data_IF_313123700284
#
_entry.id   IF_313123700284
#
_cell.length_a   1.000
_cell.length_b   1.000
_cell.length_c   1.000
_cell.angle_alpha   90.00
_cell.angle_beta   90.00
_cell.angle_gamma   90.00
#
_symmetry.space_group_name_H-M   'P 1'
#
loop_
_entity.id
_entity.type
_entity.pdbx_description
1 polymer ?
#
# COMPACT_ATOMS: atom_id res chain seq x y z
N UNK A 1 -0.60 54.91 2.78
CA UNK A 1 -0.25 52.93 3.35
C UNK A 1 0.35 52.18 2.45
N UNK A 2 0.88 52.72 1.75
CA UNK A 2 1.13 51.30 0.35
C UNK A 2 2.82 51.06 0.09
N UNK A 3 3.53 51.53 0.95
CA UNK A 3 4.83 51.43 1.23
C UNK A 3 5.70 50.37 1.42
N UNK A 4 4.80 49.10 2.28
CA UNK A 4 5.36 48.04 2.49
C UNK A 4 4.73 46.88 1.11
N UNK A 5 3.78 47.09 0.39
CA UNK A 5 3.43 46.12 -0.29
C UNK A 5 4.41 46.71 -1.95
N UNK A 6 4.63 48.30 -1.78
CA UNK A 6 5.56 48.26 -3.06
C UNK A 6 7.22 48.13 -3.02
N UNK A 7 7.35 47.38 -1.71
CA UNK A 7 8.61 47.30 -0.89
C UNK A 7 8.63 45.71 -1.19
N UNK A 8 7.86 44.95 -1.23
CA UNK A 8 7.27 43.57 -1.55
C UNK A 8 7.94 43.62 -3.05
N UNK A 9 7.19 43.91 -3.76
CA UNK A 9 7.34 44.20 -5.10
C UNK A 9 8.55 44.65 -5.79
N UNK A 10 9.44 45.21 -5.24
CA UNK A 10 10.96 45.98 -5.32
C UNK A 10 12.05 44.54 -5.02
N UNK A 11 11.31 44.20 -3.99
CA UNK A 11 12.71 42.96 -3.28
C UNK A 11 12.59 41.64 -3.51
N UNK A 12 11.46 41.19 -5.00
CA UNK A 12 11.19 40.21 -5.15
C UNK A 12 11.70 38.66 -4.97
N UNK A 13 12.99 38.83 -5.12
CA UNK A 13 13.88 37.50 -5.20
C UNK A 13 14.28 37.33 -3.06
N UNK A 14 14.23 38.18 -2.38
CA UNK A 14 14.58 38.12 -0.75
C UNK A 14 13.16 37.21 -0.37
N UNK A 15 12.05 37.79 -0.76
CA UNK A 15 10.57 37.76 -0.10
C UNK A 15 9.73 36.20 -0.89
N UNK A 16 10.16 36.70 -2.01
CA UNK A 16 9.77 35.08 -2.60
C UNK A 16 10.56 34.03 -2.04
N UNK A 17 11.92 33.89 -1.83
CA UNK A 17 12.67 32.93 -1.04
C UNK A 17 11.99 32.73 0.20
N UNK A 18 11.82 33.76 0.75
CA UNK A 18 11.41 33.41 2.03
C UNK A 18 9.85 32.79 2.30
N UNK A 19 8.91 33.38 1.17
CA UNK A 19 7.64 32.88 1.37
C UNK A 19 7.72 31.28 0.24
N UNK A 20 8.95 30.65 -0.36
CA UNK A 20 8.90 29.91 -0.68
C UNK A 20 9.49 28.70 0.65
N UNK A 21 10.24 29.13 1.56
CA UNK A 21 10.57 28.40 2.79
C UNK A 21 9.18 28.12 3.56
N UNK A 22 9.09 28.80 4.00
CA UNK A 22 7.26 28.90 4.43
C UNK A 22 6.47 27.95 4.27
N UNK A 23 6.07 28.11 2.55
CA UNK A 23 5.45 26.75 1.98
C UNK A 23 6.29 25.48 1.88
N UNK A 24 7.19 25.61 1.86
CA UNK A 24 7.96 24.40 1.81
C UNK A 24 7.66 23.26 3.49
N UNK A 25 7.73 24.57 4.00
CA UNK A 25 7.97 23.60 5.46
C UNK A 25 6.30 23.60 5.86
N UNK A 26 5.50 24.14 5.48
CA UNK A 26 4.02 23.92 5.56
C UNK A 26 3.97 22.82 5.11
N UNK A 27 4.20 22.64 3.66
CA UNK A 27 3.80 21.27 2.74
C UNK A 27 4.37 19.89 3.60
N UNK A 28 5.80 19.98 4.07
CA UNK A 28 6.39 19.15 4.79
C UNK A 28 6.11 18.97 6.27
N UNK A 29 5.29 20.12 7.36
CA UNK A 29 4.19 19.58 8.18
C UNK A 29 3.39 18.82 8.08
N UNK A 30 1.96 19.29 7.33
CA UNK A 30 1.30 18.51 6.81
C UNK A 30 1.59 17.38 6.23
N UNK A 31 2.48 17.05 5.30
CA UNK A 31 2.75 15.36 4.96
C UNK A 31 2.75 14.80 6.08
N UNK A 32 4.14 15.36 6.78
CA UNK A 32 4.43 14.37 8.08
C UNK A 32 3.92 14.35 8.46
N UNK A 33 2.47 15.31 9.10
CA UNK A 33 1.28 14.34 9.96
C UNK A 33 0.14 13.82 9.16
N UNK A 34 0.05 13.58 7.88
CA UNK A 34 -1.15 13.37 7.23
C UNK A 34 -0.18 11.29 6.66
N UNK A 35 1.21 11.42 6.50
CA UNK A 35 1.71 10.21 6.64
C UNK A 35 1.47 9.64 8.04
N UNK A 36 1.91 10.28 8.81
CA UNK A 36 1.46 9.54 10.60
C UNK A 36 0.18 8.93 10.87
N UNK A 37 -0.49 10.15 10.44
CA UNK A 37 -1.95 9.36 10.83
C UNK A 37 -2.44 8.53 9.69
N UNK A 38 -1.86 8.48 8.40
CA UNK A 38 -2.37 7.11 7.64
C UNK A 38 -1.56 5.60 7.90
N UNK A 39 -0.78 6.08 8.21
CA UNK A 39 0.31 4.83 8.23
C UNK A 39 -0.28 3.98 10.01
N UNK A 40 -0.62 4.74 10.66
CA UNK A 40 -1.09 4.71 12.36
C UNK A 40 -3.02 3.94 11.58
N UNK A 41 -3.26 4.49 10.71
CA UNK A 41 -4.38 4.04 10.61
C UNK A 41 -4.67 2.75 9.75
N UNK A 42 -3.66 2.62 8.88
CA UNK A 42 -3.38 1.53 8.04
C UNK A 42 -3.01 0.33 9.09
N UNK A 43 -2.11 0.52 10.14
CA UNK A 43 -1.66 -0.27 10.92
C UNK A 43 -3.20 -0.66 12.03
N UNK A 44 -3.82 -0.25 12.10
CA UNK A 44 -4.64 -0.88 13.41
C UNK A 44 -6.44 -1.17 12.13
N UNK A 45 -6.01 -0.82 10.92
CA UNK A 45 -7.37 -0.92 9.90
C UNK A 45 -8.31 -2.09 10.03
N UNK A 46 -7.52 -3.96 10.11
CA UNK A 46 -7.97 -4.44 10.36
C UNK A 46 -8.93 -4.83 11.48
N UNK A 47 -8.21 -4.16 13.03
CA UNK A 47 -8.89 -4.47 14.02
C UNK A 47 -10.11 -3.11 14.05
N UNK A 48 -10.23 -2.17 13.36
CA UNK A 48 -11.30 -0.97 13.40
C UNK A 48 -12.19 -1.54 12.27
N UNK A 49 -11.98 -2.54 11.46
CA UNK A 49 -12.67 -2.77 10.12
C UNK A 49 -13.58 -4.25 11.12
N UNK A 50 -13.33 -4.84 12.74
CA UNK A 50 -14.03 -5.77 12.89
C UNK A 50 -15.31 -5.25 13.34
N UNK A 51 -16.54 -5.65 13.46
CA UNK A 51 -17.72 -5.31 14.26
C UNK A 51 -17.72 -5.38 15.35
N UNK A 52 -16.82 -4.62 16.69
CA UNK A 52 -16.62 -5.11 18.26
C UNK A 52 -16.76 -3.42 18.21
N UNK A 53 -17.35 -3.46 19.73
CA UNK A 53 -17.33 -1.78 20.28
C UNK A 53 -16.21 -1.70 21.34
N UNK A 54 -15.97 -3.40 21.55
CA UNK A 54 -14.44 -3.25 22.86
C UNK A 54 -14.05 -4.68 22.88
N UNK A 55 -12.32 -4.61 23.26
CA UNK A 55 -11.59 -6.04 23.37
C UNK A 55 -11.99 -6.02 24.86
N UNK A 56 -12.06 -7.29 25.48
CA UNK A 56 -11.88 -7.84 26.85
C UNK A 56 -10.73 -8.72 27.14
N UNK A 57 -9.67 -8.14 27.69
CA UNK A 57 -8.06 -9.09 28.07
C UNK A 57 -8.21 -9.70 29.77
N UNK A 58 -7.40 -10.41 29.72
CA UNK A 58 -6.90 -10.71 30.88
C UNK A 58 -6.74 -9.65 31.69
N UNK A 59 -6.87 -10.04 32.79
CA UNK A 59 -6.33 -8.83 34.38
C UNK A 59 -5.01 -8.83 34.39
N UNK A 60 -4.43 -7.44 34.20
CA UNK A 60 -3.25 -7.43 34.25
C UNK A 60 -2.68 -7.16 32.77
N UNK A 61 -3.22 -7.72 31.65
CA UNK A 61 -2.70 -7.33 30.35
C UNK A 61 -2.06 -5.68 30.22
N UNK A 62 -3.41 -4.84 30.77
CA UNK A 62 -2.93 -3.26 30.39
C UNK A 62 -1.65 -2.51 30.81
N UNK A 63 -1.61 -3.37 32.02
CA UNK A 63 -0.21 -2.69 32.67
C UNK A 63 1.06 -2.90 32.38
N UNK A 64 1.03 -4.32 31.67
CA UNK A 64 2.34 -4.96 31.21
C UNK A 64 2.32 -4.82 29.63
N UNK A 65 1.09 -4.64 29.08
CA UNK A 65 1.24 -4.12 28.05
C UNK A 65 1.70 -5.20 26.71
N UNK A 66 1.49 -6.50 27.03
CA UNK A 66 1.74 -7.95 26.87
C UNK A 66 0.54 -8.13 26.11
N UNK A 67 -0.43 -8.00 25.30
CA UNK A 67 -1.71 -7.86 24.72
C UNK A 67 -1.84 -9.43 24.07
N UNK A 68 -0.79 -10.24 23.09
CA UNK A 68 -0.26 -10.98 22.32
C UNK A 68 -0.57 -12.46 23.98
N UNK A 69 -0.18 -12.22 25.00
CA UNK A 69 0.20 -13.11 25.98
C UNK A 69 -1.60 -13.26 27.11
N UNK A 70 -2.49 -12.50 26.95
CA UNK A 70 -3.63 -12.23 27.03
C UNK A 70 -4.33 -13.50 26.80
N UNK A 71 -4.83 -14.29 27.97
CA UNK A 71 -5.19 -15.81 27.74
C UNK A 71 -6.83 -15.31 27.97
N UNK A 72 -7.93 -15.73 28.03
CA UNK A 72 -9.06 -15.63 28.17
C UNK A 72 -9.58 -17.11 28.05
N UNK A 73 -10.49 -17.79 29.30
CA UNK A 73 -11.33 -19.04 28.88
C UNK A 73 -12.68 -18.73 28.54
N UNK A 74 -13.31 -20.36 28.08
CA UNK A 74 -14.66 -20.21 27.61
C UNK A 74 -16.10 -20.03 28.41
N UNK A 75 -15.33 -19.95 29.79
CA UNK A 75 -16.14 -19.49 30.61
C UNK A 75 -16.50 -18.08 31.17
N UNK A 76 -14.84 -17.37 31.39
CA UNK A 76 -15.36 -15.89 30.75
C UNK A 76 -15.98 -15.49 29.62
N UNK A 77 -15.73 -16.27 28.95
CA UNK A 77 -16.61 -15.35 27.05
C UNK A 77 -17.97 -15.65 28.22
N UNK A 78 -18.40 -16.82 28.40
CA UNK A 78 -19.82 -17.15 28.64
C UNK A 78 -20.21 -15.93 30.03
N UNK A 79 -19.30 -16.18 31.26
CA UNK A 79 -19.70 -14.74 31.97
C UNK A 79 -19.99 -13.94 31.06
N UNK A 80 -18.64 -12.63 30.11
CA UNK A 80 -19.55 -11.81 29.81
C UNK A 80 -20.56 -11.58 28.72
N UNK A 81 -21.05 -12.53 28.09
CA UNK A 81 -21.89 -12.42 27.73
C UNK A 81 -23.47 -12.45 28.26
N UNK A 82 -23.52 -12.73 29.71
CA UNK A 82 -24.52 -12.65 30.57
C UNK A 82 -24.46 -11.22 31.44
N UNK A 83 -23.30 -10.17 31.10
CA UNK A 83 -23.46 -9.26 31.55
C UNK A 83 -24.37 -7.95 31.01
N UNK A 84 -25.11 -7.06 32.02
CA UNK A 84 -25.81 -5.78 31.06
C UNK A 84 -25.34 -5.18 30.68
N UNK A 85 -25.59 -5.34 29.26
CA UNK A 85 -25.56 -3.91 28.37
C UNK A 85 -24.04 -4.95 27.24
N UNK A 86 -24.11 -5.95 27.34
CA UNK A 86 -23.23 -7.06 26.14
C UNK A 86 -24.47 -7.13 25.38
N UNK A 87 -24.45 -6.83 23.69
CA UNK A 87 -25.37 -7.60 23.11
C UNK A 87 -24.46 -9.01 22.26
N UNK A 88 -23.65 -9.04 22.47
CA UNK A 88 -23.33 -10.41 22.30
C UNK A 88 -21.85 -10.36 22.09
N UNK A 89 -21.01 -11.76 22.59
CA UNK A 89 -19.52 -11.33 22.71
C UNK A 89 -19.05 -12.86 22.16
N UNK A 90 -17.70 -12.46 21.52
CA UNK A 90 -16.94 -13.58 20.84
C UNK A 90 -15.93 -13.97 21.33
N UNK A 91 -14.80 -15.21 21.59
CA UNK A 91 -13.62 -15.56 21.42
C UNK A 91 -12.83 -14.82 20.43
N UNK A 92 -11.77 -14.45 20.55
CA UNK A 92 -11.15 -13.63 19.46
C UNK A 92 -9.31 -14.38 19.89
N UNK A 93 -8.80 -14.98 18.99
CA UNK A 93 -7.55 -15.33 19.16
C UNK A 93 -6.61 -14.56 17.97
N UNK A 94 -5.23 -14.12 18.41
CA UNK A 94 -4.14 -13.92 17.24
C UNK A 94 -3.32 -15.03 17.80
N UNK A 95 -2.55 -15.62 16.44
CA UNK A 95 -1.31 -16.28 16.85
C UNK A 95 -0.40 -15.99 15.11
N UNK A 96 1.12 -15.68 15.58
CA UNK A 96 1.86 -16.04 13.79
C UNK A 96 2.53 -17.45 13.64
N UNK A 97 2.20 -17.67 12.86
CA UNK A 97 2.77 -19.28 12.18
C UNK A 97 3.38 -18.69 11.06
N UNK A 98 4.65 -19.51 10.77
CA UNK A 98 5.54 -19.75 9.56
C UNK A 98 5.19 -21.25 8.97
N UNK A 99 5.03 -20.65 7.29
CA UNK A 99 4.25 -21.91 6.53
C UNK A 99 5.28 -22.38 5.58
N UNK A 100 4.79 -23.62 4.93
CA UNK A 100 5.95 -23.62 3.62
C UNK A 100 4.84 -23.48 2.58
N UNK A 101 5.33 -23.41 1.35
CA UNK A 101 4.30 -23.68 0.27
C UNK A 101 5.04 -24.60 -0.31
N UNK A 102 4.45 -25.15 -1.08
CA UNK A 102 4.58 -26.45 -2.30
C UNK A 102 6.07 -26.50 -2.73
N UNK A 103 5.99 -25.13 -3.20
CA UNK A 103 7.82 -25.04 -3.96
C UNK A 103 8.83 -24.71 -2.72
N UNK A 104 8.71 -24.55 -1.23
CA UNK A 104 9.62 -24.87 0.17
C UNK A 104 9.67 -23.75 0.17
N UNK A 105 9.22 -22.68 -0.46
CA UNK A 105 9.26 -20.99 0.17
C UNK A 105 8.42 -20.87 1.63
N UNK A 106 9.20 -20.28 2.14
CA UNK A 106 8.87 -20.17 3.92
C UNK A 106 8.08 -18.61 3.76
N UNK A 107 6.86 -18.94 4.25
CA UNK A 107 5.78 -17.05 4.16
C UNK A 107 5.22 -17.63 6.03
N UNK A 108 5.27 -16.39 6.24
CA UNK A 108 4.61 -16.02 7.73
C UNK A 108 3.32 -15.40 7.47
N UNK A 109 2.55 -15.93 8.20
CA UNK A 109 0.97 -16.14 8.48
C UNK A 109 0.70 -15.68 9.74
N UNK A 110 -0.49 -14.39 9.84
CA UNK A 110 -1.20 -14.19 10.75
C UNK A 110 -2.19 -15.06 10.62
N UNK A 111 -2.35 -15.73 11.97
CA UNK A 111 -3.67 -16.68 11.93
C UNK A 111 -4.79 -15.96 13.70
N UNK A 112 -6.13 -15.60 12.85
CA UNK A 112 -6.76 -15.53 13.66
C UNK A 112 -8.05 -16.46 13.56
N UNK A 113 -8.22 -16.64 14.58
CA UNK A 113 -9.63 -17.47 15.21
C UNK A 113 -10.49 -16.68 15.91
N UNK A 114 -11.71 -17.95 15.32
CA UNK A 114 -12.78 -17.35 15.75
C UNK A 114 -13.65 -18.21 15.73
N UNK A 115 -14.84 -17.71 16.31
CA UNK A 115 -15.99 -19.13 16.53
C UNK A 115 -16.52 -19.11 15.22
N UNK A 116 -16.56 -20.10 14.53
CA UNK A 116 -17.80 -20.64 13.61
C UNK A 116 -19.34 -19.72 13.73
N UNK A 117 -19.65 -19.18 12.73
CA UNK A 117 -21.21 -18.63 12.74
C UNK A 117 -21.16 -17.18 14.05
N UNK A 118 -20.22 -17.14 14.34
CA UNK A 118 -19.83 -15.72 15.37
C UNK A 118 -20.01 -14.63 14.48
N UNK A 119 -20.40 -13.38 14.86
CA UNK A 119 -20.80 -12.34 14.45
C UNK A 119 -18.97 -11.74 13.95
N UNK A 120 -17.45 -12.08 14.55
CA UNK A 120 -16.47 -12.14 14.42
C UNK A 120 -16.01 -13.08 12.98
N UNK A 121 -17.03 -14.10 12.32
CA UNK A 121 -16.70 -15.10 11.27
C UNK A 121 -16.70 -14.40 9.78
N UNK A 122 -15.56 -13.95 9.19
CA UNK A 122 -15.61 -13.45 7.96
C UNK A 122 -16.07 -14.08 6.95
N UNK A 123 -17.12 -13.25 6.15
CA UNK A 123 -18.03 -13.58 4.90
C UNK A 123 -16.29 -13.70 4.12
N UNK A 124 -17.03 -15.08 3.13
CA UNK A 124 -15.57 -15.18 2.30
C UNK A 124 -16.59 -14.59 0.41
N UNK A 125 -15.16 -13.92 0.16
CA UNK A 125 -15.38 -13.27 -1.28
C UNK A 125 -15.79 -14.52 -2.51
N UNK A 126 -15.29 -15.81 -2.23
CA UNK A 126 -15.38 -16.61 -2.43
C UNK A 126 -15.05 -17.75 -1.95
N UNK A 127 -16.09 -19.30 -2.63
CA UNK A 127 -16.10 -20.18 -1.34
C UNK A 127 -17.05 -20.51 -0.30
N UNK A 128 -16.78 -21.49 0.37
CA UNK A 128 -17.37 -21.52 2.08
C UNK A 128 -17.00 -21.25 3.10
N UNK A 129 -17.87 -20.69 3.52
CA UNK A 129 -17.72 -20.08 4.60
C UNK A 129 -16.89 -20.76 6.22
N UNK A 130 -16.82 -20.19 7.44
CA UNK A 130 -16.36 -21.02 8.43
C UNK A 130 -17.34 -21.49 9.30
N UNK A 131 -17.85 -22.61 8.82
CA UNK A 131 -19.08 -23.77 9.30
C UNK A 131 -17.97 -25.05 9.74
N UNK A 132 -16.98 -24.80 9.76
CA UNK A 132 -16.02 -25.85 10.70
C UNK A 132 -15.31 -25.76 11.02
N UNK A 133 -14.82 -26.59 12.86
CA UNK A 133 -13.79 -25.88 13.13
C UNK A 133 -11.84 -26.34 12.38
N UNK A 134 -12.14 -26.30 11.52
CA UNK A 134 -10.88 -26.69 10.66
C UNK A 134 -11.21 -25.85 9.55
N UNK A 135 -12.20 -25.22 9.52
CA UNK A 135 -12.43 -24.00 7.90
C UNK A 135 -10.87 -22.72 8.09
N UNK A 136 -10.92 -22.70 6.68
CA UNK A 136 -9.63 -22.01 6.81
C UNK A 136 -10.11 -20.77 5.77
N UNK A 137 -10.26 -19.67 6.14
CA UNK A 137 -10.65 -18.53 5.57
C UNK A 137 -9.12 -17.69 4.99
N UNK A 138 -8.76 -17.28 3.67
CA UNK A 138 -7.28 -16.60 3.60
C UNK A 138 -7.82 -15.56 2.69
N UNK A 139 -7.12 -14.49 3.20
CA UNK A 139 -6.87 -12.97 2.82
C UNK A 139 -6.68 -12.95 0.95
N UNK A 140 -7.62 -12.06 0.52
CA UNK A 140 -6.82 -11.88 -0.66
C UNK A 140 -5.66 -11.39 -0.84
N UNK A 141 -5.32 -10.55 -0.07
CA UNK A 141 -3.79 -10.25 -0.13
C UNK A 141 -2.87 -11.85 0.05
N UNK A 142 -2.83 -12.52 0.75
CA UNK A 142 -2.37 -13.65 0.83
C UNK A 142 -2.24 -14.77 -0.50
N UNK A 143 -3.25 -14.39 -1.47
CA UNK A 143 -3.56 -15.05 -2.73
C UNK A 143 -2.40 -14.42 -3.65
N UNK A 144 -2.62 -12.95 -3.76
CA UNK A 144 -2.27 -11.75 -4.69
C UNK A 144 -0.58 -11.28 -4.84
N UNK A 145 0.09 -12.11 -4.04
CA UNK A 145 1.47 -11.48 -3.99
C UNK A 145 2.65 -12.93 -4.18
N UNK A 146 2.10 -13.31 -2.63
CA UNK A 146 3.10 -14.68 -2.06
C UNK A 146 2.88 -15.52 -3.14
N UNK A 147 1.19 -15.99 -3.58
CA UNK A 147 0.99 -17.09 -4.06
C UNK A 147 0.83 -17.48 -5.37
N UNK A 148 1.22 -16.21 -6.47
CA UNK A 148 1.93 -16.15 -7.64
C UNK A 148 3.54 -16.60 -7.36
N UNK A 149 4.11 -16.30 -6.47
CA UNK A 149 5.29 -16.40 -6.68
C UNK A 149 5.63 -17.95 -6.06
N UNK A 150 4.71 -18.38 -4.69
CA UNK A 150 4.87 -19.57 -4.88
C UNK A 150 4.62 -20.74 -5.49
N UNK A 151 3.36 -20.37 -5.88
CA UNK A 151 3.17 -21.26 -6.73
C UNK A 151 3.50 -21.56 -8.31
N UNK A 152 5.28 -21.03 -8.15
CA UNK A 152 6.13 -20.84 -9.55
C UNK A 152 5.54 -20.26 -10.84
N UNK A 153 4.83 -19.13 -10.49
CA UNK A 153 4.50 -18.75 -11.70
C UNK A 153 5.64 -17.99 -12.37
N UNK A 154 6.05 -18.40 -13.74
CA UNK A 154 7.03 -18.32 -14.21
C UNK A 154 7.75 -16.88 -14.24
N UNK A 155 9.22 -16.29 -14.36
CA UNK A 155 10.06 -15.01 -13.70
C UNK A 155 9.36 -14.25 -15.41
N UNK A 156 8.45 -15.01 -16.22
CA UNK A 156 8.33 -14.65 -17.69
C UNK A 156 7.05 -13.80 -16.90
N UNK A 157 6.17 -14.32 -16.63
CA UNK A 157 5.16 -13.94 -16.17
C UNK A 157 5.37 -12.58 -15.23
N UNK A 158 6.30 -12.65 -14.53
CA UNK A 158 6.53 -11.03 -13.68
C UNK A 158 6.70 -10.25 -14.53
N UNK A 159 7.63 -10.65 -15.30
CA UNK A 159 8.45 -9.93 -16.67
C UNK A 159 7.87 -9.41 -17.26
N UNK A 160 6.99 -10.18 -17.53
CA UNK A 160 6.06 -9.41 -18.69
C UNK A 160 4.77 -8.74 -17.99
N UNK A 161 4.54 -8.92 -16.94
CA UNK A 161 3.46 -7.71 -16.34
C UNK A 161 4.04 -6.62 -15.94
N UNK A 162 5.26 -6.62 -15.43
CA UNK A 162 5.82 -5.47 -14.98
C UNK A 162 6.09 -4.42 -16.42
N UNK A 163 6.71 -5.41 -17.65
CA UNK A 163 6.62 -4.80 -19.00
C UNK A 163 5.39 -4.18 -19.58
N UNK A 164 4.65 -4.83 -19.10
CA UNK A 164 3.10 -3.94 -20.10
C UNK A 164 3.01 -3.29 -19.20
N UNK A 165 2.82 -2.85 -17.70
CA UNK A 165 2.65 -2.09 -16.68
C UNK A 165 3.63 -0.85 -17.78
N UNK A 166 4.78 -0.52 -17.14
CA UNK A 166 5.89 0.10 -17.66
C UNK A 166 5.37 0.74 -19.43
N UNK A 167 5.25 0.20 -20.17
CA UNK A 167 4.92 0.22 -21.54
C UNK A 167 3.51 1.13 -21.62
N UNK A 168 2.57 0.99 -20.97
CA UNK A 168 1.48 1.32 -21.10
C UNK A 168 1.54 2.77 -19.85
N UNK A 169 2.24 3.01 -19.11
CA UNK A 169 2.85 3.99 -18.26
C UNK A 169 3.22 4.95 -19.39
N UNK A 170 4.19 4.41 -19.66
CA UNK A 170 5.39 5.16 -20.54
C UNK A 170 4.45 5.92 -22.14
N UNK A 171 4.20 4.74 -22.53
CA UNK A 171 2.91 5.21 -24.03
C UNK A 171 2.19 6.80 -23.47
N UNK A 172 1.28 6.39 -22.56
CA UNK A 172 0.31 7.06 -21.94
C UNK A 172 0.92 8.90 -21.54
N UNK A 173 2.17 8.96 -20.90
CA UNK A 173 2.61 10.04 -20.23
C UNK A 173 3.05 10.17 -21.83
N UNK A 174 3.94 9.96 -22.34
CA UNK A 174 4.42 10.18 -24.10
C UNK A 174 3.48 11.00 -24.70
N UNK A 175 2.41 10.39 -24.80
CA UNK A 175 1.21 10.60 -25.65
C UNK A 175 0.53 12.37 -24.81
N UNK A 176 0.40 12.08 -23.22
CA UNK A 176 -0.19 13.20 -22.65
C UNK A 176 0.81 14.37 -22.94
N UNK A 177 2.59 14.11 -22.74
CA UNK A 177 3.27 15.22 -23.09
C UNK A 177 3.16 15.58 -24.61
N UNK A 178 3.27 15.18 -25.95
CA UNK A 178 2.84 15.35 -26.98
C UNK A 178 1.71 16.37 -27.41
N UNK A 179 0.72 15.87 -26.66
CA UNK A 179 -1.03 16.10 -26.80
C UNK A 179 -0.59 17.92 -25.85
N UNK A 180 -0.08 18.01 -25.03
CA UNK A 180 0.18 19.16 -24.16
C UNK A 180 1.27 20.16 -24.84
N UNK A 181 2.73 19.86 -25.40
CA UNK A 181 3.50 20.29 -26.53
C UNK A 181 2.79 20.82 -27.86
N UNK A 182 1.80 20.37 -28.01
CA UNK A 182 1.10 20.33 -29.80
C UNK A 182 -0.26 21.45 -29.06
N UNK A 183 -0.44 21.12 -28.29
CA UNK A 183 -1.86 22.05 -27.35
C UNK A 183 -1.42 23.38 -27.02
N UNK A 184 -0.02 23.83 -26.11
CA UNK A 184 0.36 25.00 -25.74
C UNK A 184 1.23 25.21 -27.08
N UNK A 185 1.80 24.85 -28.53
CA UNK A 185 2.43 25.53 -29.27
C UNK A 185 1.27 26.80 -29.94
N UNK A 186 0.11 26.47 -29.54
CA UNK A 186 -1.14 27.93 -29.92
C UNK A 186 -1.02 28.77 -29.62
N UNK A 187 -0.65 29.10 -28.43
CA UNK A 187 -0.60 30.41 -27.65
C UNK A 187 0.84 31.04 -27.93
N UNK A 188 1.58 30.12 -28.93
CA UNK A 188 3.11 31.29 -29.09
C UNK A 188 2.94 31.52 -30.42
N UNK A 189 3.08 33.10 -30.16
CA UNK A 189 2.92 34.31 -31.30
C UNK A 189 4.37 35.09 -31.00
N UNK A 190 4.77 35.07 -32.28
CA UNK A 190 5.92 36.10 -32.45
C UNK A 190 6.94 35.65 -32.53
N UNK A 191 7.76 34.62 -32.49
CA UNK A 191 8.56 33.70 -33.03
C UNK A 191 8.19 32.61 -33.91
N UNK A 192 9.95 32.14 -34.97
CA UNK A 192 9.69 31.73 -35.71
C UNK A 192 9.36 30.17 -35.06
N UNK A 193 8.27 29.58 -34.76
CA UNK A 193 7.96 28.18 -34.58
C UNK A 193 7.52 27.18 -35.20
N UNK A 194 7.72 25.93 -35.60
CA UNK A 194 7.68 25.15 -36.82
C UNK A 194 7.45 23.52 -36.07
N UNK A 195 6.65 23.12 -35.88
CA UNK A 195 6.30 21.71 -35.54
C UNK A 195 6.55 20.54 -36.81
N UNK A 196 7.39 20.10 -36.51
CA UNK A 196 8.20 18.87 -37.25
C UNK A 196 7.29 17.25 -36.57
N UNK A 197 6.25 16.86 -37.60
CA UNK A 197 5.52 15.83 -36.83
C UNK A 197 6.74 14.45 -37.10
N UNK A 198 7.66 14.19 -37.48
CA UNK A 198 8.80 13.67 -37.88
C UNK A 198 9.05 13.50 -36.65
N UNK A 199 9.97 14.74 -36.09
CA UNK A 199 10.90 15.06 -35.36
C UNK A 199 10.19 14.66 -33.83
N UNK A 200 8.44 14.86 -34.18
CA UNK A 200 7.80 14.79 -32.67
C UNK A 200 7.70 12.96 -32.31
N UNK A 201 7.75 12.53 -33.38
CA UNK A 201 7.03 11.18 -33.60
C UNK A 201 8.33 10.31 -33.24
N UNK A 202 9.81 11.00 -34.01
CA UNK A 202 11.11 9.88 -33.55
C UNK A 202 11.66 9.53 -32.54
N UNK A 203 11.46 11.30 -31.85
CA UNK A 203 11.55 11.63 -30.21
C UNK A 203 10.42 10.96 -29.51
N UNK A 204 9.90 10.88 -29.48
CA UNK A 204 8.65 10.07 -28.79
C UNK A 204 9.18 9.05 -28.69
N UNK A 205 9.23 7.94 -30.40
CA UNK A 205 9.36 6.50 -30.34
C UNK A 205 10.76 6.41 -29.67
N UNK A 206 11.31 7.41 -29.48
CA UNK A 206 13.06 7.05 -28.72
C UNK A 206 12.68 6.84 -27.37
N UNK A 207 12.29 7.84 -26.56
CA UNK A 207 11.69 7.89 -25.49
C UNK A 207 10.93 6.60 -24.55
N UNK A 208 9.79 6.43 -25.70
CA UNK A 208 9.35 5.12 -25.16
C UNK A 208 10.17 3.62 -25.20
N UNK A 209 11.47 3.98 -26.15
CA UNK A 209 12.06 2.37 -26.69
C UNK A 209 13.13 2.76 -25.19
N UNK A 210 13.72 3.78 -25.18
CA UNK A 210 15.02 3.92 -24.05
C UNK A 210 14.27 3.31 -22.39
N UNK A 211 12.91 3.98 -22.37
CA UNK A 211 12.22 3.80 -21.52
C UNK A 211 11.88 2.31 -21.01
N UNK A 212 11.64 1.65 -21.99
CA UNK A 212 11.02 0.02 -21.69
C UNK A 212 12.37 -0.59 -21.22
N UNK A 213 13.61 -0.36 -22.59
CA UNK A 213 14.89 -1.05 -22.03
C UNK A 213 15.40 -1.07 -20.79
N UNK A 214 15.14 0.24 -20.44
CA UNK A 214 15.60 1.09 -18.53
C UNK A 214 14.45 0.23 -17.50
N UNK A 215 13.48 0.09 -17.82
CA UNK A 215 12.48 -0.79 -16.57
C UNK A 215 12.64 -2.21 -17.19
N UNK A 216 12.73 -2.99 -18.33
CA UNK A 216 13.38 -4.43 -18.61
C UNK A 216 14.59 -4.71 -17.51
N UNK A 217 16.03 -3.42 -17.59
CA UNK A 217 17.13 -3.56 -17.04
C UNK A 217 17.05 -3.62 -15.82
N UNK A 218 16.02 -3.01 -15.43
CA UNK A 218 15.37 -2.82 -13.43
C UNK A 218 14.65 -3.84 -13.13
N UNK A 219 13.67 -4.47 -13.97
CA UNK A 219 12.95 -5.37 -13.61
C UNK A 219 14.05 -6.80 -13.82
N UNK A 220 14.79 -7.49 -14.46
CA UNK A 220 15.55 -8.17 -14.91
C UNK A 220 16.84 -8.58 -13.40
N UNK A 221 17.48 -7.02 -13.27
CA UNK A 221 17.76 -6.58 -12.03
C UNK A 221 17.23 -7.43 -10.09
N UNK A 222 16.08 -6.70 -10.14
CA UNK A 222 15.32 -7.22 -9.08
C UNK A 222 14.74 -8.62 -9.34
N UNK A 223 14.21 -9.10 -10.14
CA UNK A 223 14.53 -10.87 -10.39
C UNK A 223 14.98 -11.83 -9.97
N UNK A 224 16.55 -11.13 -10.26
CA UNK A 224 17.86 -12.15 -10.39
C UNK A 224 18.19 -12.12 -8.76
N UNK A 225 17.81 -10.93 -7.57
CA UNK A 225 18.17 -10.81 -6.48
C UNK A 225 17.17 -12.03 -5.17
N UNK A 226 17.63 -13.13 -4.91
CA UNK A 226 17.30 -13.95 -4.44
C UNK A 226 16.26 -13.87 -3.24
N UNK A 227 15.03 -13.65 -3.28
CA UNK A 227 13.96 -13.31 -1.95
C UNK A 227 14.61 -14.59 -0.69
N UNK A 228 14.88 -15.16 -0.65
CA UNK A 228 15.47 -15.92 0.65
C UNK A 228 16.28 -15.53 1.09
N UNK A 229 17.30 -14.79 0.40
CA UNK A 229 18.29 -13.90 1.18
C UNK A 229 17.83 -12.77 1.69
N UNK A 230 16.77 -12.16 1.25
CA UNK A 230 16.22 -10.69 1.67
C UNK A 230 15.46 -11.00 3.04
N UNK A 231 14.74 -12.56 2.80
CA UNK A 231 13.82 -12.34 3.97
C UNK A 231 14.78 -13.40 5.17
N UNK A 232 15.91 -13.29 5.72
CA UNK A 232 16.98 -13.59 6.38
C UNK A 232 16.92 -15.14 6.78
N UNK A 233 16.21 -16.28 5.63
CA UNK A 233 16.52 -17.34 5.57
C UNK A 233 17.56 -17.98 6.38
N UNK A 234 18.65 -17.17 6.50
CA UNK A 234 20.12 -18.16 7.29
C UNK A 234 20.37 -17.34 8.62
N UNK A 235 18.77 -17.36 9.38
CA UNK A 235 18.86 -17.17 10.98
C UNK A 235 17.95 -18.53 11.51
#
# INVERSE_FOLDING_TARGET
>A
MFLALRELWYARVRFGLMGGVVALISILTVMLSGLSSGLVDDDVSGLRALPVDAFAFAHGTKTDSAFTRSTIDTAQVAAWRSQPGVADAAPFGNTLVNAKTSGGVAVDFALFGVEPQSFLAPEPAKGAGLDRPDGIVVSATALDKAVLRAIGAPTRFLLADGLTQAVVVLVGATAIGVLIAVGGSRFIHGMPFTLDPAAIATGAGLLVLLGVLGAAAAIVRVTRIDPLAALGANR
#
